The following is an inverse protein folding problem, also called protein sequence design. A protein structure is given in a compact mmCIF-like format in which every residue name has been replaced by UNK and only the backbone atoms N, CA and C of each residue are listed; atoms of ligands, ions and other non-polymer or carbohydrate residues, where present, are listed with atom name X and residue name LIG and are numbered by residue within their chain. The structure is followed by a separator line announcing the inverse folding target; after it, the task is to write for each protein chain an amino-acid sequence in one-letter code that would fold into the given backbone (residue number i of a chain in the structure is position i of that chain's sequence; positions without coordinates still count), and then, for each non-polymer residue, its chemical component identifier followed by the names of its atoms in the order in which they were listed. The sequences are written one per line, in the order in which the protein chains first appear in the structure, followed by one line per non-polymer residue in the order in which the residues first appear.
data_IF_404667389464
#
_entry.id   IF_404667389464
#
_cell.length_a   1.000
_cell.length_b   1.000
_cell.length_c   1.000
_cell.angle_alpha   90.00
_cell.angle_beta   90.00
_cell.angle_gamma   90.00
#
_symmetry.space_group_name_H-M   'P 1'
#
loop_
_entity.id
_entity.type
_entity.pdbx_description
1 polymer ?
#
# COMPACT_ATOMS: atom_id res chain seq x y z
N UNK A 1 -54.79 26.96 32.65
CA UNK A 1 -54.43 28.54 31.85
C UNK A 1 -52.74 28.20 31.24
N UNK A 2 -53.61 28.10 29.51
CA UNK A 2 -53.57 28.67 28.94
C UNK A 2 -52.57 30.36 28.82
N UNK A 3 -51.70 29.95 27.64
CA UNK A 3 -51.22 31.07 26.31
C UNK A 3 -50.28 30.51 25.79
N UNK A 4 -50.12 30.11 24.62
CA UNK A 4 -50.18 30.81 23.10
C UNK A 4 -49.07 30.98 22.89
N UNK A 5 -48.61 30.25 21.60
CA UNK A 5 -48.56 30.80 20.21
C UNK A 5 -48.57 32.08 19.62
N UNK A 6 -47.61 32.17 18.25
CA UNK A 6 -47.60 32.93 17.41
C UNK A 6 -45.59 32.32 16.74
N UNK A 7 -45.65 31.44 15.63
CA UNK A 7 -46.21 31.88 14.14
C UNK A 7 -45.59 32.74 13.68
N UNK A 8 -44.95 32.86 12.90
CA UNK A 8 -44.80 33.74 11.38
C UNK A 8 -44.19 32.57 10.60
N UNK A 9 -44.64 32.75 10.05
CA UNK A 9 -45.06 32.43 8.11
C UNK A 9 -44.61 33.59 7.05
N UNK A 10 -43.57 33.27 6.66
CA UNK A 10 -43.45 34.35 5.37
C UNK A 10 -43.23 33.70 4.37
N UNK A 11 -43.95 34.46 3.08
CA UNK A 11 -44.30 33.18 1.55
C UNK A 11 -43.27 33.24 0.40
N UNK A 12 -43.46 32.52 -0.38
CA UNK A 12 -42.84 32.33 -1.36
C UNK A 12 -42.13 33.47 -2.55
N UNK A 13 -41.23 32.78 -3.24
CA UNK A 13 -41.44 33.29 -4.54
C UNK A 13 -40.46 32.38 -5.51
N UNK A 14 -40.89 31.81 -6.29
CA UNK A 14 -40.51 30.77 -7.00
C UNK A 14 -40.96 31.82 -8.61
N UNK A 15 -39.82 32.32 -9.38
CA UNK A 15 -39.91 32.89 -10.69
C UNK A 15 -39.16 31.77 -11.68
N UNK A 16 -40.11 31.15 -12.50
CA UNK A 16 -39.81 30.58 -13.79
C UNK A 16 -39.57 31.38 -14.97
N UNK A 17 -38.81 31.69 -15.16
CA UNK A 17 -38.75 32.19 -16.48
C UNK A 17 -37.85 31.47 -17.95
N UNK A 18 -38.75 30.41 -18.80
CA UNK A 18 -38.31 29.83 -20.18
C UNK A 18 -37.88 30.76 -21.50
N UNK A 19 -37.04 30.27 -21.71
CA UNK A 19 -36.90 31.04 -22.94
C UNK A 19 -35.20 30.29 -23.61
N UNK A 20 -36.06 29.30 -24.90
CA UNK A 20 -35.28 28.60 -25.87
C UNK A 20 -35.06 29.69 -26.35
N UNK A 21 -33.97 29.63 -26.93
CA UNK A 21 -33.54 29.93 -28.87
C UNK A 21 -31.94 29.53 -29.03
N UNK A 22 -32.30 28.78 -30.25
CA UNK A 22 -31.03 28.28 -31.15
C UNK A 22 -29.65 27.70 -30.85
N UNK A 23 -29.72 26.84 -31.34
CA UNK A 23 -28.71 25.41 -32.24
C UNK A 23 -27.76 25.98 -33.01
N UNK A 24 -26.55 26.20 -33.11
CA UNK A 24 -25.30 26.50 -33.34
C UNK A 24 -24.43 25.03 -33.65
N UNK A 25 -24.91 24.42 -34.77
CA UNK A 25 -23.63 23.31 -35.50
C UNK A 25 -22.34 23.91 -35.34
N UNK A 26 -21.19 23.27 -35.18
CA UNK A 26 -19.81 24.19 -35.24
C UNK A 26 -19.58 22.21 -35.80
N UNK A 27 -19.28 22.38 -36.92
CA UNK A 27 -18.39 21.05 -37.67
C UNK A 27 -17.25 22.01 -37.70
N UNK A 28 -16.56 20.77 -36.98
CA UNK A 28 -14.62 21.08 -37.08
C UNK A 28 -14.23 19.84 -38.14
N UNK A 29 -13.88 20.17 -39.40
CA UNK A 29 -13.28 19.77 -40.32
C UNK A 29 -11.92 19.58 -40.06
N UNK A 30 -11.29 18.59 -40.07
CA UNK A 30 -9.85 17.96 -40.12
C UNK A 30 -9.19 17.55 -41.37
N UNK A 31 -8.24 17.80 -41.76
CA UNK A 31 -8.01 17.77 -43.26
C UNK A 31 -7.10 16.46 -43.08
N UNK A 32 -7.06 15.31 -44.32
CA UNK A 32 -6.27 13.99 -43.48
C UNK A 32 -4.80 14.30 -43.85
N UNK A 33 -4.11 13.48 -42.95
CA UNK A 33 -2.84 13.08 -42.84
C UNK A 33 -1.98 12.30 -43.82
N UNK A 34 -1.14 13.16 -44.66
CA UNK A 34 -0.42 12.22 -45.74
C UNK A 34 0.78 10.99 -45.25
N UNK A 35 0.75 9.91 -45.59
CA UNK A 35 1.49 8.83 -45.60
C UNK A 35 2.55 8.97 -46.50
N UNK A 36 3.78 9.28 -45.87
CA UNK A 36 5.17 8.98 -46.78
C UNK A 36 6.06 8.27 -46.08
N UNK A 37 7.12 7.25 -46.66
CA UNK A 37 7.71 6.20 -46.78
C UNK A 37 9.03 6.62 -46.33
N UNK A 38 9.87 5.91 -45.25
CA UNK A 38 11.43 5.69 -45.44
C UNK A 38 12.01 6.31 -46.52
N UNK A 39 13.40 7.28 -46.04
CA UNK A 39 14.68 6.76 -46.38
C UNK A 39 15.94 7.01 -45.49
N UNK A 40 16.60 6.41 -45.07
CA UNK A 40 18.30 6.43 -44.55
C UNK A 40 19.25 6.54 -45.96
N UNK A 41 20.58 6.89 -45.36
CA UNK A 41 22.03 6.53 -44.95
C UNK A 41 22.50 7.72 -44.43
N UNK A 42 23.25 7.50 -43.87
CA UNK A 42 24.41 7.36 -43.27
C UNK A 42 25.09 6.84 -41.79
N UNK A 43 25.93 5.72 -41.64
CA UNK A 43 27.46 5.76 -41.28
C UNK A 43 27.63 7.01 -39.97
N UNK A 44 28.49 6.29 -38.87
CA UNK A 44 29.68 5.20 -38.44
C UNK A 44 29.70 5.64 -37.30
N UNK A 45 29.85 4.74 -36.29
CA UNK A 45 31.36 4.34 -35.10
C UNK A 45 30.80 3.09 -34.39
N UNK A 46 31.91 2.01 -34.63
CA UNK A 46 31.93 1.11 -33.76
C UNK A 46 32.37 1.19 -32.22
N UNK A 47 32.14 0.95 -30.99
CA UNK A 47 32.38 0.73 -29.88
C UNK A 47 31.55 -0.62 -29.06
N UNK A 48 32.27 -1.18 -29.01
CA UNK A 48 32.02 -2.73 -28.41
C UNK A 48 31.54 -3.46 -27.11
N UNK A 49 30.44 -3.91 -27.28
CA UNK A 49 29.60 -4.68 -26.19
C UNK A 49 29.49 -5.98 -26.42
N UNK A 50 30.16 -6.19 -25.12
CA UNK A 50 30.19 -7.80 -24.61
C UNK A 50 29.10 -8.39 -24.73
N UNK A 51 29.12 -9.51 -25.73
CA UNK A 51 27.82 -10.85 -25.93
C UNK A 51 26.90 -11.16 -24.51
N UNK A 52 26.08 -10.51 -24.59
CA UNK A 52 25.12 -11.16 -23.38
C UNK A 52 24.31 -12.56 -24.05
N UNK A 53 24.95 -13.44 -24.26
CA UNK A 53 24.41 -14.92 -24.69
C UNK A 53 22.49 -14.73 -24.35
N UNK A 54 22.49 -14.79 -25.40
CA UNK A 54 20.89 -14.91 -25.64
C UNK A 54 20.31 -16.62 -25.49
N UNK A 55 19.43 -16.89 -24.83
CA UNK A 55 19.68 -17.92 -24.37
C UNK A 55 19.25 -18.43 -26.11
N UNK A 56 19.19 -19.97 -25.79
CA UNK A 56 19.30 -21.02 -27.21
C UNK A 56 17.88 -21.47 -27.14
N UNK A 57 17.09 -21.56 -28.49
CA UNK A 57 16.37 -21.85 -28.68
C UNK A 57 15.62 -23.48 -27.22
N UNK A 58 16.52 -23.92 -27.01
CA UNK A 58 16.05 -25.32 -26.60
C UNK A 58 16.23 -24.75 -24.82
N UNK A 59 16.99 -23.47 -24.46
CA UNK A 59 16.55 -23.09 -23.08
C UNK A 59 15.17 -22.48 -23.20
N UNK A 60 15.00 -21.36 -23.61
CA UNK A 60 13.54 -20.48 -24.02
C UNK A 60 12.38 -21.75 -23.73
N UNK A 61 12.49 -23.07 -24.98
CA UNK A 61 11.72 -24.44 -24.85
C UNK A 61 11.67 -24.83 -23.39
N UNK A 62 12.82 -25.61 -23.02
CA UNK A 62 13.13 -26.02 -21.41
C UNK A 62 12.33 -25.05 -20.39
N UNK A 63 12.14 -23.80 -20.62
CA UNK A 63 11.84 -22.48 -20.03
C UNK A 63 10.52 -22.54 -19.93
N UNK A 64 10.03 -22.64 -20.89
CA UNK A 64 8.66 -22.53 -21.07
C UNK A 64 7.77 -24.18 -21.13
N UNK A 65 8.48 -25.36 -21.05
CA UNK A 65 8.13 -26.78 -20.06
C UNK A 65 7.97 -26.55 -18.63
N UNK A 66 9.27 -26.05 -18.34
CA UNK A 66 9.33 -25.95 -16.57
C UNK A 66 8.04 -25.07 -16.38
N UNK A 67 7.75 -24.04 -17.00
CA UNK A 67 6.69 -23.04 -16.59
C UNK A 67 5.58 -23.67 -16.29
N UNK A 68 5.37 -24.27 -17.29
CA UNK A 68 4.04 -24.96 -17.64
C UNK A 68 4.03 -26.15 -16.42
N UNK A 69 5.02 -27.03 -15.98
CA UNK A 69 5.26 -28.16 -14.82
C UNK A 69 4.86 -27.31 -13.56
N UNK A 70 5.67 -25.95 -13.49
CA UNK A 70 5.55 -25.58 -12.41
C UNK A 70 3.78 -25.06 -11.98
N UNK A 71 3.00 -24.81 -12.81
CA UNK A 71 1.94 -24.25 -13.21
C UNK A 71 1.03 -25.38 -13.00
N UNK A 72 1.44 -27.13 -12.97
CA UNK A 72 0.76 -28.18 -12.03
C UNK A 72 1.07 -28.94 -11.06
N UNK A 73 1.59 -28.34 -10.88
CA UNK A 73 2.62 -28.93 -9.32
C UNK A 73 3.12 -28.03 -8.27
N UNK A 74 1.16 -27.93 -8.28
CA UNK A 74 0.94 -27.29 -6.50
C UNK A 74 1.17 -28.55 -5.53
N UNK A 75 1.80 -29.79 -5.00
CA UNK A 75 2.09 -30.44 -3.96
C UNK A 75 3.27 -31.49 -3.73
N UNK A 76 4.27 -30.80 -3.20
CA UNK A 76 4.96 -31.68 -2.33
C UNK A 76 6.73 -30.97 -1.96
N UNK A 77 7.23 -30.82 -0.44
CA UNK A 77 8.36 -30.03 0.06
C UNK A 77 9.24 -30.86 -0.25
N UNK A 78 10.51 -30.42 -0.57
CA UNK A 78 11.51 -30.64 0.21
C UNK A 78 12.36 -29.90 1.17
N UNK A 79 12.12 -30.37 2.24
CA UNK A 79 13.45 -29.45 3.49
C UNK A 79 15.23 -29.05 2.69
N UNK A 80 15.17 -27.46 3.21
CA UNK A 80 16.76 -27.54 3.31
C UNK A 80 16.90 -26.41 4.65
N UNK A 81 17.70 -27.39 5.31
CA UNK A 81 18.48 -26.54 6.52
C UNK A 81 18.72 -25.15 6.39
N UNK A 82 18.23 -24.31 6.87
CA UNK A 82 18.22 -22.90 7.44
C UNK A 82 20.02 -22.44 8.50
N UNK A 83 20.19 -21.36 8.07
CA UNK A 83 20.94 -20.59 8.69
C UNK A 83 20.06 -20.26 9.98
N UNK A 84 20.06 -20.87 11.34
CA UNK A 84 19.31 -20.27 12.48
C UNK A 84 19.80 -19.18 12.97
N UNK A 85 19.02 -17.55 12.60
CA UNK A 85 18.75 -16.85 13.64
C UNK A 85 18.90 -17.20 14.99
N UNK A 86 20.16 -17.77 15.66
CA UNK A 86 19.67 -18.23 16.66
C UNK A 86 18.81 -17.23 17.96
N UNK A 87 17.54 -17.38 17.75
CA UNK A 87 16.41 -16.71 18.86
C UNK A 87 16.63 -17.21 20.41
N UNK A 88 17.87 -16.15 21.23
CA UNK A 88 17.56 -16.77 22.70
C UNK A 88 16.58 -16.43 23.16
N UNK A 89 15.83 -17.22 23.71
CA UNK A 89 15.21 -17.29 24.57
C UNK A 89 15.15 -15.92 25.50
N UNK A 90 14.85 -14.67 25.58
CA UNK A 90 14.83 -13.99 26.61
C UNK A 90 14.43 -14.42 27.86
N UNK A 91 14.97 -14.99 28.77
CA UNK A 91 14.41 -14.85 30.08
C UNK A 91 13.84 -13.63 30.70
N UNK A 92 13.95 -12.24 30.38
CA UNK A 92 13.85 -10.79 30.62
C UNK A 92 12.36 -10.32 30.10
N UNK A 93 11.38 -10.67 30.68
CA UNK A 93 9.97 -10.17 29.90
C UNK A 93 10.26 -8.27 29.62
N UNK A 94 11.13 -7.79 29.49
CA UNK A 94 11.08 -6.37 29.37
C UNK A 94 12.96 -5.89 28.36
N UNK A 95 12.66 -6.59 27.16
CA UNK A 95 13.55 -6.23 26.44
C UNK A 95 13.80 -4.36 26.24
N UNK A 96 14.31 -4.03 26.54
CA UNK A 96 14.58 -2.26 26.01
C UNK A 96 15.03 -2.26 24.64
N UNK A 97 14.71 -1.94 23.65
CA UNK A 97 14.65 -2.32 22.15
C UNK A 97 15.88 -1.03 21.75
N UNK A 98 16.94 -1.56 21.46
CA UNK A 98 18.22 -1.18 20.93
C UNK A 98 18.35 -1.47 19.24
N UNK A 99 18.58 -0.02 18.15
CA UNK A 99 18.50 -0.27 17.35
C UNK A 99 19.68 -1.03 16.66
N UNK A 100 19.74 -1.98 15.53
CA UNK A 100 20.96 -2.40 15.52
C UNK A 100 21.83 -1.80 14.55
N UNK A 101 23.30 -1.84 14.97
CA UNK A 101 23.95 -0.93 14.10
C UNK A 101 24.26 -0.75 12.78
N UNK A 102 23.72 -1.80 11.54
CA UNK A 102 23.65 -1.79 10.47
C UNK A 102 21.93 -1.16 10.06
N UNK A 103 21.00 -0.72 11.17
CA UNK A 103 19.97 -0.38 10.63
C UNK A 103 19.85 0.97 9.81
N UNK A 104 18.59 1.17 8.75
CA UNK A 104 18.77 2.10 8.62
C UNK A 104 17.84 3.17 9.27
N UNK A 105 18.55 4.60 9.39
CA UNK A 105 17.93 5.43 9.81
C UNK A 105 16.66 5.84 8.96
N UNK A 106 15.52 6.35 10.11
CA UNK A 106 13.97 6.31 9.62
C UNK A 106 13.74 7.05 8.94
N UNK A 107 14.33 8.39 8.25
CA UNK A 107 14.51 9.50 7.70
C UNK A 107 15.13 8.90 6.13
N UNK A 108 15.87 8.27 5.98
CA UNK A 108 16.67 7.99 5.36
C UNK A 108 15.68 6.73 4.30
N UNK A 109 14.86 6.09 4.92
CA UNK A 109 14.16 5.13 4.66
C UNK A 109 12.91 5.59 4.53
N UNK A 110 12.29 6.33 4.76
CA UNK A 110 11.12 7.41 4.39
C UNK A 110 11.67 8.20 3.19
N UNK A 111 12.87 8.86 3.29
CA UNK A 111 13.14 9.48 1.81
C UNK A 111 13.08 8.40 0.97
N UNK A 112 14.05 7.19 0.72
CA UNK A 112 13.78 6.13 -0.35
C UNK A 112 12.22 5.84 -0.75
N UNK A 113 11.19 5.44 0.23
CA UNK A 113 10.33 5.12 -0.11
C UNK A 113 9.21 6.14 -1.22
N UNK A 114 9.56 7.39 -0.23
CA UNK A 114 8.68 8.92 -1.42
C UNK A 114 9.20 8.80 -3.03
N UNK A 115 11.00 8.66 -3.20
CA UNK A 115 11.51 8.45 -4.06
C UNK A 115 11.25 7.20 -5.02
N UNK A 116 10.89 6.19 -4.77
CA UNK A 116 10.53 4.98 -4.92
C UNK A 116 9.00 5.35 -5.31
N UNK A 117 8.30 5.98 -4.77
CA UNK A 117 6.81 6.27 -5.47
C UNK A 117 6.79 7.41 -6.33
N UNK A 118 7.57 8.52 -6.25
CA UNK A 118 8.07 9.32 -7.30
C UNK A 118 8.45 8.41 -8.94
N UNK A 119 9.46 7.58 -8.76
CA UNK A 119 9.66 6.44 -9.75
C UNK A 119 8.68 5.61 -10.42
N UNK A 120 7.88 4.96 -9.70
CA UNK A 120 6.41 3.94 -9.75
C UNK A 120 5.67 5.20 -10.55
N UNK A 121 5.03 6.53 -10.12
CA UNK A 121 4.42 7.33 -10.86
C UNK A 121 4.59 7.60 -12.33
N UNK A 122 6.28 7.74 -11.99
CA UNK A 122 6.83 8.14 -13.67
C UNK A 122 6.89 7.20 -14.46
N UNK A 123 7.12 6.04 -14.41
CA UNK A 123 7.01 4.57 -15.06
C UNK A 123 8.59 4.44 -15.19
N UNK A 124 9.31 4.68 -14.18
CA UNK A 124 10.63 4.67 -14.15
C UNK A 124 11.52 3.62 -13.08
N UNK A 125 10.91 2.11 -13.11
CA UNK A 125 11.04 1.59 -12.14
C UNK A 125 12.45 1.10 -12.29
N UNK A 126 13.00 0.83 -11.17
CA UNK A 126 14.63 0.09 -11.35
C UNK A 126 14.65 -1.33 -11.75
N UNK A 127 15.42 -1.47 -12.25
CA UNK A 127 15.77 -2.54 -12.79
C UNK A 127 16.54 -3.75 -12.43
N UNK A 128 16.76 -3.65 -11.34
CA UNK A 128 17.44 -4.87 -10.45
C UNK A 128 16.89 -5.34 -8.97
N UNK A 129 17.65 -5.56 -8.33
CA UNK A 129 16.82 -6.31 -7.09
C UNK A 129 15.67 -7.50 -6.93
N UNK A 130 15.34 -7.77 -8.05
CA UNK A 130 14.67 -9.27 -8.50
C UNK A 130 14.89 -10.24 -9.13
N UNK A 131 16.41 -10.53 -9.16
CA UNK A 131 17.03 -11.20 -10.03
C UNK A 131 16.92 -12.72 -9.06
N UNK A 132 17.32 -14.03 -9.38
CA UNK A 132 18.10 -15.28 -9.19
C UNK A 132 19.26 -14.76 -7.90
N UNK A 133 20.21 -13.97 -8.16
CA UNK A 133 21.41 -13.22 -7.78
C UNK A 133 20.77 -12.88 -6.78
N UNK A 134 19.95 -11.73 -6.42
CA UNK A 134 19.09 -11.27 -5.29
C UNK A 134 18.75 -12.11 -4.11
N UNK A 135 18.25 -13.73 -4.80
CA UNK A 135 17.58 -14.23 -3.82
C UNK A 135 18.76 -14.77 -3.32
N UNK A 136 19.82 -15.43 -4.03
CA UNK A 136 20.68 -16.10 -3.45
C UNK A 136 21.77 -15.06 -2.30
N UNK A 137 21.68 -13.87 -2.39
CA UNK A 137 21.83 -12.65 -1.40
C UNK A 137 21.30 -12.71 0.15
N UNK A 138 20.28 -13.10 -0.06
CA UNK A 138 18.95 -13.07 0.94
C UNK A 138 19.05 -14.38 1.61
N UNK A 139 19.87 -15.73 1.45
CA UNK A 139 19.80 -16.63 1.63
C UNK A 139 19.92 -16.64 3.33
N UNK A 140 21.36 -15.76 3.59
CA UNK A 140 21.81 -15.56 5.20
C UNK A 140 20.68 -14.79 6.04
N UNK A 141 20.13 -14.05 5.99
CA UNK A 141 18.99 -13.07 6.08
C UNK A 141 18.72 -12.16 5.45
N UNK A 142 18.13 -11.62 6.05
CA UNK A 142 17.27 -9.87 6.10
C UNK A 142 17.75 -8.66 6.85
N UNK A 143 17.43 -7.69 6.15
CA UNK A 143 17.54 -6.02 7.08
C UNK A 143 16.59 -5.11 6.22
N UNK A 144 15.26 -5.12 6.54
CA UNK A 144 14.01 -4.26 5.69
C UNK A 144 14.57 -3.15 6.44
N UNK A 145 14.65 -1.92 5.99
CA UNK A 145 14.51 -0.60 6.18
C UNK A 145 13.37 0.04 6.57
N UNK A 146 12.31 -0.73 6.18
CA UNK A 146 11.06 -0.25 6.96
C UNK A 146 9.72 -1.49 6.56
N UNK A 147 8.98 -1.17 7.18
CA UNK A 147 7.66 -2.19 8.09
C UNK A 147 6.97 -1.13 7.27
N UNK A 148 5.65 -1.89 6.38
CA UNK A 148 4.77 -1.78 5.74
C UNK A 148 3.71 -2.10 6.29
N UNK A 149 2.70 -1.66 6.67
CA UNK A 149 1.18 -2.16 6.85
C UNK A 149 0.46 -1.79 6.28
N UNK A 150 -0.35 -2.55 4.84
CA UNK A 150 -1.50 -1.93 4.41
C UNK A 150 -2.53 -2.97 3.76
N UNK A 151 -3.31 -2.31 3.46
CA UNK A 151 -4.28 -3.33 2.28
C UNK A 151 -3.95 -4.58 1.72
N UNK A 152 -5.11 -5.51 1.94
CA UNK A 152 -4.66 -6.89 1.12
C UNK A 152 -5.24 -6.65 -0.15
N UNK A 153 -5.72 -5.36 -0.53
CA UNK A 153 -6.08 -4.93 -2.04
C UNK A 153 -5.22 -5.09 -2.81
N UNK A 154 -5.54 -5.99 -3.82
CA UNK A 154 -4.31 -6.44 -5.05
C UNK A 154 -4.00 -5.22 -6.11
N UNK A 155 -4.62 -4.36 -5.99
CA UNK A 155 -4.19 -3.25 -6.46
C UNK A 155 -2.94 -1.98 -6.03
N UNK A 156 -2.88 -2.85 -4.72
CA UNK A 156 -1.91 -1.92 -3.42
C UNK A 156 -0.81 -2.47 -3.27
N UNK A 157 -0.11 -3.48 -3.87
CA UNK A 157 1.45 -3.91 -3.44
C UNK A 157 2.22 -3.23 -3.30
N UNK A 158 2.71 -2.89 -2.05
CA UNK A 158 3.83 -1.70 -1.31
C UNK A 158 5.49 -2.05 -2.26
N UNK A 159 5.87 -2.76 -2.32
CA UNK A 159 6.77 -3.19 -3.16
C UNK A 159 6.67 -2.63 -4.29
N UNK A 160 5.71 -2.61 -5.01
CA UNK A 160 5.80 -2.18 -6.80
C UNK A 160 5.30 -0.25 -6.60
N UNK A 161 4.23 0.00 -5.68
CA UNK A 161 4.12 1.26 -5.15
C UNK A 161 5.16 2.01 -4.73
N UNK A 162 5.96 1.83 -3.77
CA UNK A 162 7.27 2.01 -4.01
C UNK A 162 8.71 1.45 -4.31
N UNK A 163 8.30 0.89 -5.22
CA UNK A 163 9.59 0.26 -6.43
C UNK A 163 11.03 -0.22 -5.45
N UNK A 164 10.84 -1.04 -4.72
CA UNK A 164 11.74 -1.83 -3.90
C UNK A 164 12.08 -3.01 -4.08
N UNK A 165 12.79 -3.52 -3.49
CA UNK A 165 13.93 -4.70 -3.95
C UNK A 165 13.55 -6.35 -2.94
N UNK A 166 14.05 -7.38 -3.45
CA UNK A 166 13.74 -8.50 -2.30
C UNK A 166 14.80 -7.71 -1.21
N UNK A 167 14.32 -7.93 0.16
CA UNK A 167 14.37 -7.66 1.19
C UNK A 167 14.61 -6.26 1.89
N UNK A 168 14.07 -5.33 0.80
CA UNK A 168 14.08 -3.78 1.21
C UNK A 168 13.51 -3.59 2.40
N UNK A 169 12.32 -3.74 2.29
CA UNK A 169 11.13 -3.62 2.79
C UNK A 169 10.42 -5.04 3.43
N UNK A 170 9.68 -4.71 4.82
CA UNK A 170 9.04 -6.05 5.59
C UNK A 170 7.47 -5.66 5.22
N UNK A 171 6.81 -6.45 4.97
CA UNK A 171 5.26 -6.19 4.62
C UNK A 171 4.30 -6.97 5.31
N UNK A 172 3.58 -5.91 5.84
CA UNK A 172 1.98 -6.88 6.30
C UNK A 172 0.70 -6.46 5.88
N UNK A 173 0.06 -7.29 5.16
CA UNK A 173 -1.23 -6.96 4.33
C UNK A 173 -2.37 -7.76 5.01
N UNK A 174 -3.16 -6.65 5.95
CA UNK A 174 -4.54 -7.34 6.49
C UNK A 174 -5.43 -6.44 5.45
N UNK A 175 -6.90 -6.81 5.34
CA UNK A 175 -7.36 -5.96 4.44
C UNK A 175 -8.03 -4.68 5.92
N UNK A 176 -7.89 -3.76 4.78
CA UNK A 176 -8.63 -2.61 5.60
C UNK A 176 -7.48 -1.93 6.46
N UNK A 177 -6.04 -2.60 6.78
CA UNK A 177 -4.69 -2.38 7.58
C UNK A 177 -5.27 -2.41 9.17
N UNK A 178 -6.41 -3.53 9.29
CA UNK A 178 -6.46 -4.32 10.58
C UNK A 178 -5.61 -4.74 11.35
N UNK A 179 -5.88 -4.80 12.74
CA UNK A 179 -4.46 -5.01 13.58
C UNK A 179 -5.12 -6.18 14.40
N UNK A 180 -4.63 -7.30 13.51
CA UNK A 180 -5.20 -8.65 14.41
C UNK A 180 -4.06 -8.78 15.52
N UNK A 181 -3.54 -10.32 16.11
CA UNK A 181 -2.91 -10.55 16.56
C UNK A 181 -1.34 -10.91 15.68
N UNK A 182 -1.59 -11.51 14.86
CA UNK A 182 -0.54 -11.69 13.91
C UNK A 182 -0.18 -10.38 13.32
N UNK A 183 -1.22 -9.36 12.58
CA UNK A 183 -0.23 -8.28 12.23
C UNK A 183 0.57 -7.72 13.55
N UNK A 184 0.43 -7.66 14.40
CA UNK A 184 1.31 -7.12 15.65
C UNK A 184 2.18 -7.34 15.94
N UNK A 185 2.25 -9.21 16.32
CA UNK A 185 3.46 -9.70 16.30
C UNK A 185 4.37 -9.78 15.11
N UNK A 186 3.92 -9.85 13.72
CA UNK A 186 4.97 -9.19 12.64
C UNK A 186 5.19 -8.24 12.74
N UNK A 187 4.93 -7.32 13.32
CA UNK A 187 5.43 -5.64 13.22
C UNK A 187 6.25 -6.00 14.33
N UNK A 188 5.92 -6.52 15.51
CA UNK A 188 7.17 -6.63 16.62
C UNK A 188 8.32 -7.50 16.51
N UNK A 189 8.01 -8.16 15.38
CA UNK A 189 9.15 -9.15 15.03
C UNK A 189 10.23 -8.11 14.25
N UNK A 190 9.96 -7.13 13.40
CA UNK A 190 10.51 -6.94 12.69
C UNK A 190 11.37 -5.25 13.03
N UNK A 191 10.37 -4.88 14.26
CA UNK A 191 11.12 -3.87 15.31
C UNK A 191 12.18 -4.64 15.83
N UNK A 192 11.82 -5.85 16.67
CA UNK A 192 12.65 -6.26 17.82
C UNK A 192 13.66 -6.85 17.45
N UNK A 193 13.55 -7.94 15.75
CA UNK A 193 14.60 -8.71 15.84
C UNK A 193 15.42 -8.26 14.00
N UNK A 194 14.67 -7.52 13.42
CA UNK A 194 14.95 -6.79 13.03
C UNK A 194 15.68 -5.50 12.91
N UNK A 195 15.65 -4.90 13.72
CA UNK A 195 15.94 -3.28 14.30
C UNK A 195 15.52 -2.62 13.20
N UNK A 196 14.08 -2.93 12.38
CA UNK A 196 13.57 -2.05 11.53
C UNK A 196 13.27 -0.84 12.21
N UNK A 197 13.78 0.93 11.81
CA UNK A 197 13.48 2.02 12.34
C UNK A 197 12.15 2.68 11.71
N UNK A 198 11.37 2.32 10.85
CA UNK A 198 10.33 2.93 10.46
C UNK A 198 9.47 2.02 9.70
N UNK A 199 8.07 2.63 10.58
CA UNK A 199 6.74 2.01 10.27
C UNK A 199 6.06 2.99 9.21
N UNK A 200 5.65 2.50 7.84
CA UNK A 200 5.06 2.66 7.23
C UNK A 200 2.80 2.11 7.73
N UNK A 201 2.24 3.23 8.29
CA UNK A 201 0.82 2.49 7.93
C UNK A 201 -0.15 3.11 6.97
N UNK A 202 -0.52 2.18 5.42
CA UNK A 202 -0.54 2.96 4.13
C UNK A 202 -2.08 2.32 3.89
N UNK A 203 -2.70 3.31 4.06
CA UNK A 203 -4.34 2.73 3.82
C UNK A 203 -4.05 3.73 2.09
N UNK A 204 -5.54 2.98 1.14
CA UNK A 204 -5.59 3.81 0.38
C UNK A 204 -7.28 4.13 -0.29
N UNK A 205 -7.26 4.77 -1.30
CA UNK A 205 -8.35 5.41 -1.88
C UNK A 205 -9.48 4.41 -2.22
N UNK A 206 -10.70 4.27 -2.11
CA UNK A 206 -11.80 3.25 -2.59
C UNK A 206 -11.82 1.78 -1.67
N UNK A 207 -10.93 1.82 -0.60
CA UNK A 207 -10.96 0.49 0.11
C UNK A 207 -12.40 -0.13 0.28
N UNK A 208 -12.16 -1.75 -0.15
CA UNK A 208 -13.43 -2.00 -0.07
C UNK A 208 -13.72 -2.60 2.03
N UNK A 209 -12.67 -2.79 2.52
CA UNK A 209 -12.71 -3.21 4.07
C UNK A 209 -13.71 -1.77 4.65
N UNK A 210 -13.32 -0.53 4.08
CA UNK A 210 -13.47 0.82 4.84
C UNK A 210 -15.00 1.11 4.41
N UNK A 211 -15.31 0.96 3.18
CA UNK A 211 -16.79 0.74 2.28
C UNK A 211 -17.70 -0.20 3.36
N UNK A 212 -16.91 -1.37 3.64
CA UNK A 212 -18.03 -2.61 4.50
C UNK A 212 -18.47 -2.14 5.90
N UNK A 213 -17.25 -1.66 6.07
CA UNK A 213 -17.00 -0.86 7.46
C UNK A 213 -18.33 0.29 7.81
N UNK A 214 -18.55 1.23 7.06
CA UNK A 214 -19.53 2.23 6.94
C UNK A 214 -21.12 1.67 6.63
N UNK A 215 -21.17 0.53 5.54
CA UNK A 215 -22.26 0.01 5.28
C UNK A 215 -23.00 -0.85 6.55
N UNK A 216 -22.18 -1.69 6.77
CA UNK A 216 -22.45 -2.40 8.25
C UNK A 216 -22.99 -1.99 9.62
N UNK A 217 -24.44 -2.38 9.98
CA UNK A 217 -24.57 -1.38 11.01
C UNK A 217 -23.48 -1.78 12.59
N UNK A 218 -23.28 -0.54 13.57
CA UNK A 218 -22.46 -1.07 14.45
C UNK A 218 -23.04 -1.99 15.15
N UNK A 219 -22.50 -3.71 15.30
CA UNK A 219 -22.90 -4.67 16.45
C UNK A 219 -23.68 -5.50 15.21
N UNK A 220 -23.91 -5.01 13.64
CA UNK A 220 -24.20 -5.56 12.36
C UNK A 220 -23.37 -7.12 12.04
N UNK A 221 -23.88 -7.49 11.38
CA UNK A 221 -23.02 -8.88 10.77
C UNK A 221 -23.07 -8.73 8.72
N UNK A 222 -22.03 -8.91 8.61
CA UNK A 222 -21.06 -8.93 7.35
C UNK A 222 -21.08 -9.13 6.72
N UNK A 223 -22.00 -10.99 6.61
CA UNK A 223 -21.74 -11.84 5.56
C UNK A 223 -21.17 -13.14 5.89
N UNK A 224 -20.35 -13.16 7.21
CA UNK A 224 -19.45 -14.30 8.13
C UNK A 224 -18.88 -13.61 9.43
N UNK A 225 -18.70 -14.45 10.42
CA UNK A 225 -18.00 -14.18 11.89
C UNK A 225 -16.88 -13.11 11.46
N UNK A 226 -16.10 -13.89 10.50
CA UNK A 226 -14.57 -13.48 10.34
C UNK A 226 -14.64 -11.94 9.56
N UNK A 227 -15.94 -11.54 8.36
CA UNK A 227 -16.14 -10.34 8.16
C UNK A 227 -16.42 -9.34 9.09
N UNK A 228 -17.28 -9.70 9.96
CA UNK A 228 -18.12 -9.55 10.77
C UNK A 228 -16.70 -8.34 12.12
N UNK A 229 -16.39 -9.47 12.74
CA UNK A 229 -15.12 -9.06 13.45
C UNK A 229 -14.13 -7.92 12.36
N UNK A 230 -13.80 -7.66 11.38
CA UNK A 230 -13.21 -7.03 10.55
C UNK A 230 -13.51 -6.05 10.64
N UNK A 231 -15.09 -5.81 10.55
CA UNK A 231 -15.92 -4.27 10.22
C UNK A 231 -15.62 -3.65 11.94
N UNK A 232 -15.75 -4.85 12.73
CA UNK A 232 -15.89 -4.18 13.94
C UNK A 232 -14.42 -3.74 14.44
N UNK A 233 -13.31 -4.08 14.13
CA UNK A 233 -12.07 -4.07 13.83
C UNK A 233 -11.74 -2.24 13.79
N UNK A 234 -12.65 -1.98 12.11
CA UNK A 234 -12.48 -0.67 11.66
C UNK A 234 -13.06 0.60 12.07
N UNK A 235 -14.61 -0.29 13.06
CA UNK A 235 -15.44 0.98 12.64
C UNK A 235 -14.82 1.66 13.64
N UNK A 236 -14.37 2.08 14.50
CA UNK A 236 -13.87 2.75 15.99
C UNK A 236 -13.17 3.70 15.47
N UNK A 237 -12.61 3.69 14.10
CA UNK A 237 -11.61 4.24 13.97
C UNK A 237 -12.23 5.51 12.79
N UNK A 238 -13.44 5.07 12.24
CA UNK A 238 -14.17 6.03 11.56
C UNK A 238 -15.70 6.37 12.12
N UNK A 239 -15.49 6.47 13.55
CA UNK A 239 -16.93 6.57 14.29
C UNK A 239 -18.13 8.15 13.96
N UNK A 240 -16.80 8.81 13.49
CA UNK A 240 -17.63 10.63 12.69
C UNK A 240 -18.31 9.86 11.88
N UNK A 241 -18.03 8.72 10.84
CA UNK A 241 -18.58 8.78 9.48
C UNK A 241 -19.66 7.70 9.31
N UNK A 242 -20.07 6.78 10.74
CA UNK A 242 -20.85 5.63 10.77
C UNK A 242 -22.35 6.22 10.66
N UNK A 243 -22.74 7.24 10.75
CA UNK A 243 -23.78 7.92 10.77
C UNK A 243 -24.33 8.95 9.41
N UNK A 244 -23.33 8.84 8.31
CA UNK A 244 -23.33 9.50 6.98
C UNK A 244 -24.05 9.18 6.39
N UNK A 245 -24.92 9.55 5.46
CA UNK A 245 -25.08 9.29 4.57
C UNK A 245 -24.18 9.61 3.31
N UNK A 246 -23.84 10.50 3.30
CA UNK A 246 -22.97 10.88 2.16
C UNK A 246 -21.23 10.58 2.52
N UNK A 247 -20.82 9.92 1.79
CA UNK A 247 -19.32 10.22 1.93
C UNK A 247 -18.30 10.91 0.89
N UNK A 248 -17.19 10.78 1.77
CA UNK A 248 -15.81 11.89 1.09
C UNK A 248 -15.76 11.16 -0.68
N UNK A 249 -15.10 12.13 -1.28
CA UNK A 249 -14.87 11.63 -3.12
C UNK A 249 -13.61 10.52 -2.51
N UNK A 250 -14.01 9.32 -3.04
CA UNK A 250 -12.93 7.78 -2.98
C UNK A 250 -13.20 7.58 -2.05
N UNK A 251 -13.94 7.80 -1.15
CA UNK A 251 -13.71 7.73 0.17
C UNK A 251 -12.66 8.11 1.16
N UNK A 252 -11.72 8.66 0.80
CA UNK A 252 -10.58 9.34 0.90
C UNK A 252 -10.58 10.16 2.46
N UNK A 253 -11.39 10.81 3.11
CA UNK A 253 -11.89 11.15 4.37
C UNK A 253 -11.79 9.90 5.53
N UNK A 254 -12.64 9.04 5.26
CA UNK A 254 -12.59 7.35 5.60
C UNK A 254 -11.89 7.13 6.02
N UNK A 255 -10.77 7.03 4.99
CA UNK A 255 -9.76 5.80 4.61
C UNK A 255 -8.59 6.85 5.84
N UNK A 256 -8.44 8.30 5.58
CA UNK A 256 -7.34 8.98 6.36
C UNK A 256 -7.76 8.30 7.70
N UNK A 257 -8.95 8.50 8.24
CA UNK A 257 -9.18 8.11 9.86
C UNK A 257 -8.96 6.86 10.27
N UNK A 258 -9.63 5.93 8.99
CA UNK A 258 -8.74 4.21 9.13
C UNK A 258 -7.42 4.24 9.82
N UNK A 259 -6.45 4.83 8.63
CA UNK A 259 -5.47 4.66 8.43
C UNK A 259 -4.64 5.28 9.93
N UNK A 260 -4.72 6.82 10.24
CA UNK A 260 -4.60 7.60 11.64
C UNK A 260 -5.02 6.52 12.54
N UNK A 261 -6.19 6.21 12.96
CA UNK A 261 -6.73 5.30 13.62
C UNK A 261 -5.52 4.03 13.97
N UNK A 262 -5.41 3.26 13.10
CA UNK A 262 -4.63 2.02 12.94
C UNK A 262 -3.00 2.73 13.52
N UNK A 263 -2.84 3.75 13.52
CA UNK A 263 -1.31 3.83 13.53
C UNK A 263 -1.48 4.02 15.14
N UNK A 264 -2.67 4.82 15.55
CA UNK A 264 -3.07 4.72 17.16
C UNK A 264 -3.05 3.68 17.94
N UNK A 265 -4.16 2.87 17.09
CA UNK A 265 -4.09 1.57 18.03
C UNK A 265 -2.93 0.81 17.94
N UNK A 266 -2.00 0.67 16.86
CA UNK A 266 -0.71 0.23 17.43
C UNK A 266 -0.05 0.63 18.56
N UNK A 267 -0.08 2.12 18.47
CA UNK A 267 1.06 2.29 19.84
C UNK A 267 0.07 1.93 20.93
N UNK A 268 -1.16 1.80 21.15
CA UNK A 268 -1.99 1.24 22.55
C UNK A 268 -1.66 0.15 22.42
N UNK A 269 -1.71 -0.80 21.41
CA UNK A 269 -1.86 -2.44 21.71
C UNK A 269 -0.25 -2.80 21.40
N UNK A 270 0.30 -2.32 21.05
CA UNK A 270 1.73 -2.66 21.50
C UNK A 270 2.84 -2.16 21.99
N UNK A 271 3.49 -2.72 23.67
CA UNK A 271 4.43 -1.90 23.97
C UNK A 271 5.36 -1.79 23.66
N UNK A 272 6.37 -2.70 22.45
CA UNK A 272 7.32 -2.97 21.94
C UNK A 272 7.59 -1.19 21.02
N UNK A 273 6.51 -1.49 20.64
CA UNK A 273 6.34 0.08 19.16
C UNK A 273 5.89 0.86 19.90
N UNK A 274 5.72 1.21 21.04
CA UNK A 274 5.48 2.73 21.81
C UNK A 274 6.53 3.14 22.79
N UNK A 275 7.23 2.15 23.29
CA UNK A 275 8.49 2.46 24.01
C UNK A 275 9.88 2.80 23.29
N UNK A 276 9.62 2.07 21.83
CA UNK A 276 10.70 2.20 20.44
C UNK A 276 10.49 3.76 20.33
N UNK A 277 9.24 4.08 19.64
CA UNK A 277 8.76 6.12 20.06
C UNK A 277 8.97 6.74 20.46
N UNK A 278 8.77 5.84 21.61
CA UNK A 278 9.35 7.25 22.69
C UNK A 278 10.80 7.76 23.17
N UNK A 279 11.33 6.50 22.85
CA UNK A 279 13.04 6.91 22.89
C UNK A 279 13.54 7.06 21.86
N UNK A 280 12.80 7.42 20.72
CA UNK A 280 12.87 8.31 19.08
C UNK A 280 13.93 6.78 18.54
N UNK A 281 13.65 5.72 18.81
CA UNK A 281 14.29 4.87 17.89
C UNK A 281 13.84 4.11 16.94
N UNK A 282 12.41 4.50 16.96
CA UNK A 282 11.27 4.18 15.91
C UNK A 282 10.63 5.20 15.37
N UNK A 283 9.91 5.27 14.33
CA UNK A 283 9.45 6.55 13.30
C UNK A 283 8.13 5.25 12.62
N UNK A 284 6.44 6.45 13.15
CA UNK A 284 6.04 5.62 12.27
C UNK A 284 4.49 6.88 11.63
N UNK A 285 4.83 6.76 10.42
CA UNK A 285 4.12 7.54 9.28
C UNK A 285 2.75 7.07 9.11
N UNK A 286 1.73 7.82 8.77
CA UNK A 286 0.49 7.79 8.09
C UNK A 286 0.37 8.18 6.60
N UNK A 287 0.17 6.97 5.59
CA UNK A 287 -0.10 7.60 3.96
C UNK A 287 -1.31 6.97 3.64
N UNK A 288 -1.59 7.55 2.71
CA UNK A 288 -2.58 6.94 1.44
C UNK A 288 -2.26 6.72 0.11
N UNK A 289 -2.40 5.90 -0.19
CA UNK A 289 -1.98 5.33 -1.69
C UNK A 289 -3.59 5.63 -2.33
N UNK A 290 -3.27 6.54 -3.49
CA UNK A 290 -4.72 7.01 -4.63
C UNK A 290 -4.56 6.22 -5.70
N UNK A 291 -5.48 5.38 -5.74
CA UNK A 291 -5.52 4.02 -6.38
C UNK A 291 -5.62 4.98 -8.08
N UNK A 292 -5.97 6.13 -7.89
CA UNK A 292 -6.38 7.10 -9.56
C UNK A 292 -4.83 7.37 -10.35
N UNK A 293 -4.36 7.69 -9.70
CA UNK A 293 -2.96 8.28 -9.69
C UNK A 293 -1.40 7.87 -9.50
N UNK A 294 -1.57 6.74 -8.73
CA UNK A 294 -0.82 5.57 -8.22
C UNK A 294 0.15 6.80 -7.35
N UNK A 295 -0.27 7.65 -6.75
CA UNK A 295 0.93 8.43 -5.92
C UNK A 295 0.16 7.99 -4.46
N UNK A 296 1.31 8.13 -3.69
CA UNK A 296 1.28 8.11 -2.09
C UNK A 296 1.23 9.58 -1.08
N UNK A 297 0.34 9.86 -0.71
CA UNK A 297 0.11 11.50 0.19
C UNK A 297 0.21 10.45 2.15
N UNK A 298 0.92 11.62 2.08
CA UNK A 298 1.77 11.57 3.60
C UNK A 298 1.09 12.40 4.48
N UNK A 299 0.66 11.73 5.72
CA UNK A 299 0.01 12.46 6.54
C UNK A 299 1.33 14.17 7.11
N UNK A 300 0.79 15.04 7.15
CA UNK A 300 1.11 16.32 7.76
C UNK A 300 1.53 16.14 9.28
#
# INVERSE_FOLDING_TARGET
MRKSLLISLCLCSFIVTSCSSKTKKQETKTPPQEVTQAQSPAKSDQGEVSKKETPTSKELEDLKITIKKAQAVTQKNEETVTPTVTIKPTEEAHHKYVPRPDSVPAEKALGWLKNGNTRFTKGFFRNDGAAKKDVSRLVKGQNPHSIILSCSDSRVPPEVVFDQKLGEVFVIRTAGESLDNAAIASIEYAVDHLGTQLIVVMGHSNCGAVQAALKTPVGGNAGSPYLTALVADLQPRMQSHLKSVHHSEHYLAESWDNTRGATKDLLEKSKIVRDAVKEGHLRIESALYHLDSGKVEWSQ
#
